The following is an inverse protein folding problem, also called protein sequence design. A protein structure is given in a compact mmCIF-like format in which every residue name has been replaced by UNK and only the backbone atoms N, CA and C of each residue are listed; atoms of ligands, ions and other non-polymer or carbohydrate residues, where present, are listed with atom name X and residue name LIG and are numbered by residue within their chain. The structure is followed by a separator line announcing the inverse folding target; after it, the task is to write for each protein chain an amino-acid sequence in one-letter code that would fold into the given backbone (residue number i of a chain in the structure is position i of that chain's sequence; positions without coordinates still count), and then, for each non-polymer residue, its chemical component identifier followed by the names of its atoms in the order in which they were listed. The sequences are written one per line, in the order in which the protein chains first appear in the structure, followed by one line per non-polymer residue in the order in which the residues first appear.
data_IF_541099922656
#
_entry.id   IF_541099922656
#
_cell.length_a   1.000
_cell.length_b   1.000
_cell.length_c   1.000
_cell.angle_alpha   90.00
_cell.angle_beta   90.00
_cell.angle_gamma   90.00
#
_symmetry.space_group_name_H-M   'P 1'
#
loop_
_entity.id
_entity.type
_entity.pdbx_description
1 polymer ?
#
# COMPACT_ATOMS: atom_id res chain seq x y z
N UNK A 1 -6.24 9.97 20.50
CA UNK A 1 -5.30 9.81 19.49
C UNK A 1 -5.59 9.36 17.80
N UNK A 2 -5.01 9.73 16.94
CA UNK A 2 -5.59 8.95 15.40
C UNK A 2 -4.73 8.55 15.58
N UNK A 3 -5.73 7.25 14.76
CA UNK A 3 -5.08 6.37 14.21
C UNK A 3 -4.63 5.92 12.72
N UNK A 4 -3.52 5.38 12.52
CA UNK A 4 -3.14 5.55 10.83
C UNK A 4 -3.75 4.27 10.42
N UNK A 5 -4.85 4.20 9.48
CA UNK A 5 -5.23 3.16 8.90
C UNK A 5 -4.85 2.57 7.82
N UNK A 6 -4.28 1.08 7.52
CA UNK A 6 -3.74 0.23 6.59
C UNK A 6 -4.49 -0.69 5.95
N UNK A 7 -4.52 -0.59 4.93
CA UNK A 7 -5.42 -1.66 3.65
C UNK A 7 -4.12 -2.53 2.95
N UNK A 8 -4.16 -3.75 3.16
CA UNK A 8 -3.23 -5.29 2.56
C UNK A 8 -3.94 -5.51 1.63
N UNK A 9 -3.76 -5.17 0.67
CA UNK A 9 -4.12 -5.77 -0.41
C UNK A 9 -3.50 -6.90 -1.22
N UNK A 10 -3.64 -7.86 -1.06
CA UNK A 10 -2.94 -9.53 -1.47
C UNK A 10 -3.77 -10.44 -1.42
N UNK A 11 -3.78 -11.87 -2.24
CA UNK A 11 -4.67 -12.75 -2.08
C UNK A 11 -4.01 -13.41 -1.48
N UNK A 12 -2.82 -13.28 -0.89
CA UNK A 12 -1.43 -14.55 -0.50
C UNK A 12 -2.03 -14.19 1.43
N UNK A 13 -2.53 -14.67 1.98
CA UNK A 13 -2.43 -14.80 3.62
C UNK A 13 -0.76 -14.32 4.41
N UNK A 14 0.29 -15.03 3.80
CA UNK A 14 1.26 -14.86 3.95
C UNK A 14 1.98 -13.36 3.89
N UNK A 15 2.25 -12.89 2.41
CA UNK A 15 2.19 -11.98 2.28
C UNK A 15 1.33 -10.60 2.87
N UNK A 16 0.57 -11.53 3.49
CA UNK A 16 -0.55 -9.68 4.18
C UNK A 16 -0.25 -9.48 5.54
N UNK A 17 0.36 -10.71 6.32
CA UNK A 17 1.13 -11.21 7.74
C UNK A 17 2.46 -10.18 7.62
N UNK A 18 3.33 -10.76 6.55
CA UNK A 18 4.58 -10.00 6.24
C UNK A 18 4.45 -8.64 6.36
N UNK A 19 3.23 -7.75 5.74
CA UNK A 19 2.86 -6.48 5.42
C UNK A 19 2.55 -6.02 6.50
N UNK A 20 1.94 -6.53 7.27
CA UNK A 20 1.27 -6.50 8.71
C UNK A 20 2.41 -5.79 9.35
N UNK A 21 3.22 -6.91 10.02
CA UNK A 21 4.44 -6.67 10.49
C UNK A 21 5.63 -5.73 10.34
N UNK A 22 5.21 -5.64 8.51
CA UNK A 22 6.45 -4.81 8.43
C UNK A 22 5.79 -3.50 8.76
N UNK A 23 4.88 -3.02 9.06
CA UNK A 23 4.46 -1.86 9.31
C UNK A 23 4.09 -1.76 10.65
N UNK A 24 3.64 -2.62 11.23
CA UNK A 24 4.01 -2.77 12.94
C UNK A 24 5.48 -1.95 13.46
N UNK A 25 6.58 -2.57 12.71
CA UNK A 25 7.56 -2.06 13.21
C UNK A 25 7.91 -0.74 13.23
N UNK A 26 7.40 0.01 12.52
CA UNK A 26 6.81 1.41 12.75
C UNK A 26 6.10 2.18 13.43
N UNK A 27 5.40 1.87 14.03
CA UNK A 27 4.31 1.79 14.57
C UNK A 27 4.97 2.94 15.77
N UNK A 28 5.78 2.30 16.84
CA UNK A 28 6.30 3.62 17.48
C UNK A 28 6.84 4.93 17.36
N UNK A 29 7.44 4.66 16.27
CA UNK A 29 8.03 5.64 15.27
C UNK A 29 7.17 6.76 14.91
N UNK A 30 6.09 6.39 14.18
CA UNK A 30 4.93 7.15 14.24
C UNK A 30 4.18 7.51 15.21
N UNK A 31 4.36 7.17 16.01
CA UNK A 31 3.65 7.81 17.67
C UNK A 31 1.91 7.60 17.57
N UNK A 32 1.27 7.08 16.65
CA UNK A 32 0.04 6.62 16.30
C UNK A 32 -0.42 4.99 16.48
N UNK A 33 -1.50 4.67 16.62
CA UNK A 33 -1.93 3.06 16.80
C UNK A 33 -2.36 3.35 15.25
N UNK A 34 -2.02 1.68 14.80
CA UNK A 34 -2.28 1.25 13.87
C UNK A 34 -3.46 0.45 13.54
N UNK A 35 -4.05 0.76 12.72
CA UNK A 35 -5.55 -0.30 12.67
C UNK A 35 -5.54 -0.98 10.79
N UNK A 36 -5.82 -2.85 10.80
CA UNK A 36 -5.49 -3.04 9.68
C UNK A 36 -6.41 -3.71 9.39
N UNK A 37 -6.67 -3.50 8.09
CA UNK A 37 -7.94 -4.26 7.36
C UNK A 37 -7.28 -4.65 6.11
N UNK A 38 -7.82 -5.82 5.44
CA UNK A 38 -7.29 -6.50 4.02
C UNK A 38 -8.10 -6.58 2.86
N UNK A 39 -7.59 -6.75 1.85
CA UNK A 39 -8.61 -7.13 0.77
C UNK A 39 -8.05 -8.25 0.01
N UNK A 40 -8.73 -9.31 -0.71
CA UNK A 40 -7.87 -10.25 -1.17
C UNK A 40 -7.86 -10.11 -2.91
N UNK A 41 -7.73 -8.87 -3.44
CA UNK A 41 -7.86 -8.72 -4.98
C UNK A 41 -8.13 -7.14 -4.89
N UNK A 42 -7.47 -6.89 -6.25
CA UNK A 42 -7.95 -5.20 -6.18
C UNK A 42 -9.18 -4.58 -6.71
N UNK A 43 -10.13 -5.50 -6.77
CA UNK A 43 -10.99 -4.86 -7.26
C UNK A 43 -11.56 -4.87 -5.26
N UNK A 44 -11.47 -6.13 -4.62
CA UNK A 44 -12.17 -5.49 -3.19
C UNK A 44 -11.21 -4.33 -2.72
N UNK A 45 -10.32 -4.36 -2.75
CA UNK A 45 -9.25 -3.38 -2.30
C UNK A 45 -10.07 -1.99 -2.87
N UNK A 46 -9.91 -1.77 -4.35
CA UNK A 46 -10.43 -0.43 -4.46
C UNK A 46 -11.71 -0.11 -3.72
N UNK A 47 -12.94 -0.90 -4.05
CA UNK A 47 -13.87 -0.41 -2.76
C UNK A 47 -13.58 -0.43 -1.65
N UNK A 48 -12.68 -0.88 -1.03
CA UNK A 48 -12.11 -0.81 0.68
C UNK A 48 -11.48 0.49 0.63
N UNK A 49 -10.59 1.07 -0.20
CA UNK A 49 -10.38 2.54 -0.18
C UNK A 49 -11.13 3.69 -0.65
N UNK A 50 -12.15 3.05 -1.18
CA UNK A 50 -12.99 4.35 -1.69
C UNK A 50 -13.63 4.43 -0.82
N UNK A 51 -14.55 3.85 0.45
CA UNK A 51 -15.29 3.61 1.32
C UNK A 51 -14.49 3.78 2.96
N UNK A 52 -13.55 3.93 2.49
CA UNK A 52 -12.56 3.95 4.45
C UNK A 52 -11.45 4.86 3.90
N UNK A 53 -10.79 5.46 2.65
CA UNK A 53 -9.87 6.07 2.59
C UNK A 53 -8.94 6.06 4.03
N UNK A 54 -7.96 4.76 3.32
CA UNK A 54 -7.17 3.98 4.67
C UNK A 54 -5.67 5.67 4.27
N UNK A 55 -5.05 5.33 5.60
CA UNK A 55 -3.76 6.34 5.20
C UNK A 55 -2.83 5.58 4.56
N UNK A 56 -2.37 4.06 4.44
CA UNK A 56 -1.41 3.12 4.15
C UNK A 56 -2.01 2.48 3.04
N UNK A 57 -1.62 1.76 1.94
CA UNK A 57 -2.34 0.99 1.11
C UNK A 57 -0.81 0.05 0.86
N UNK A 58 -0.69 -1.16 0.80
CA UNK A 58 0.30 -1.66 0.64
C UNK A 58 -0.39 -2.89 -0.26
N UNK A 59 -0.16 -2.90 -1.91
CA UNK A 59 -0.52 -3.65 -2.50
C UNK A 59 0.53 -4.79 -3.25
N UNK A 60 0.15 -6.21 -3.63
CA UNK A 60 0.81 -6.94 -4.15
C UNK A 60 0.45 -7.16 -5.35
N UNK A 61 1.36 -7.20 -6.51
CA UNK A 61 0.94 -6.82 -8.08
C UNK A 61 1.24 -8.78 -8.27
N UNK A 62 0.64 -9.64 -8.01
CA UNK A 62 0.62 -11.18 -7.91
C UNK A 62 -0.54 -11.11 -9.26
N UNK A 63 -0.29 -11.89 -10.19
CA UNK A 63 -0.89 -12.19 -11.13
C UNK A 63 -2.09 -12.85 -11.13
N UNK A 64 -2.84 -11.98 -11.46
CA UNK A 64 -4.04 -12.19 -11.02
C UNK A 64 -5.02 -11.29 -11.70
N UNK A 65 -6.59 -10.93 -11.53
CA UNK A 65 -7.62 -10.37 -11.99
C UNK A 65 -7.49 -8.97 -10.88
N UNK A 66 -7.61 -8.13 -11.73
CA UNK A 66 -7.39 -6.19 -10.69
C UNK A 66 -6.10 -6.14 -9.69
N UNK A 67 -5.51 -6.54 -10.52
CA UNK A 67 -3.99 -6.25 -9.65
C UNK A 67 -3.93 -4.92 -8.83
N UNK A 68 -2.23 -4.41 -8.41
CA UNK A 68 -2.56 -3.14 -7.75
C UNK A 68 -1.91 -2.15 -8.63
N UNK A 69 -1.39 -2.14 -9.89
CA UNK A 69 -1.48 -1.20 -11.23
C UNK A 69 -3.06 -0.44 -11.18
N UNK A 70 -3.77 -1.67 -11.52
CA UNK A 70 -5.36 -0.96 -11.58
C UNK A 70 -6.07 -0.83 -10.58
N UNK A 71 -5.68 -0.99 -9.22
CA UNK A 71 -6.38 -0.60 -8.05
C UNK A 71 -6.03 0.88 -8.03
N UNK A 72 -4.13 1.16 -7.71
CA UNK A 72 -3.44 2.42 -7.39
C UNK A 72 -3.93 3.57 -8.97
N UNK A 73 -3.75 2.92 -10.11
CA UNK A 73 -4.48 3.96 -11.16
C UNK A 73 -5.97 4.39 -10.42
N UNK A 74 -7.09 3.42 -10.27
CA UNK A 74 -8.41 3.87 -10.25
C UNK A 74 -8.20 4.99 -8.98
N UNK A 75 -7.62 4.45 -7.91
CA UNK A 75 -7.76 5.70 -7.16
C UNK A 75 -7.24 6.89 -7.47
N UNK A 76 -6.22 7.29 -8.07
CA UNK A 76 -5.76 8.38 -8.69
C UNK A 76 -6.28 8.62 -9.29
N UNK A 77 -7.13 8.31 -10.40
CA UNK A 77 -7.87 8.74 -11.42
C UNK A 77 -9.57 9.05 -10.89
N UNK A 78 -9.59 8.56 -9.50
CA UNK A 78 -11.28 9.19 -9.06
C UNK A 78 -11.47 10.09 -9.18
N UNK A 79 -12.81 10.80 -9.38
CA UNK A 79 -13.21 11.98 -9.10
C UNK A 79 -12.77 13.09 -7.94
N UNK A 80 -12.54 12.32 -7.20
CA UNK A 80 -11.94 12.59 -5.58
C UNK A 80 -10.89 11.43 -5.50
N UNK A 81 -9.46 12.09 -6.36
CA UNK A 81 -8.46 11.53 -6.42
C UNK A 81 -7.94 10.87 -4.60
N UNK A 82 -7.49 9.76 -4.73
CA UNK A 82 -7.31 9.26 -3.21
C UNK A 82 -5.30 9.48 -2.72
N UNK A 83 -5.49 10.54 -1.92
CA UNK A 83 -4.33 11.27 -1.80
C UNK A 83 -3.01 10.49 -0.84
N UNK A 84 -3.54 9.15 -0.42
CA UNK A 84 -2.96 8.65 0.39
C UNK A 84 -1.37 7.89 0.23
N UNK A 85 -0.99 7.26 0.91
CA UNK A 85 0.45 6.60 0.48
C UNK A 85 0.20 5.11 0.11
N UNK A 86 0.56 4.71 -0.98
CA UNK A 86 0.38 3.16 -1.87
C UNK A 86 1.73 3.02 -2.55
N UNK A 87 2.04 1.87 -1.74
CA UNK A 87 2.89 1.16 -2.25
C UNK A 87 2.54 -0.13 -2.69
N UNK A 88 3.40 -0.78 -3.96
CA UNK A 88 3.36 -1.87 -4.68
C UNK A 88 4.51 -2.58 -4.20
N UNK A 89 4.24 -4.21 -3.95
CA UNK A 89 5.18 -5.25 -4.29
C UNK A 89 4.84 -5.85 -5.27
N UNK A 90 6.12 -5.73 -6.27
CA UNK A 90 6.18 -6.31 -7.67
C UNK A 90 6.65 -7.93 -7.80
N UNK A 91 6.76 -8.65 -8.52
CA UNK A 91 6.45 -9.82 -9.22
C UNK A 91 7.84 -9.78 -9.59
N UNK A 92 8.45 -8.47 -10.78
CA UNK A 92 9.28 -8.93 -11.32
C UNK A 92 9.66 -7.01 -11.73
N UNK A 93 10.88 -7.13 -11.90
CA UNK A 93 11.68 -5.50 -11.98
C UNK A 93 10.90 -4.86 -13.36
N UNK A 94 10.88 -6.02 -14.48
CA UNK A 94 10.60 -4.54 -15.63
C UNK A 94 9.22 -3.90 -15.16
N UNK A 95 8.51 -4.16 -14.40
CA UNK A 95 7.30 -3.90 -14.14
C UNK A 95 7.25 -2.62 -13.54
N UNK A 96 8.21 -1.92 -13.15
CA UNK A 96 8.64 -0.78 -12.61
C UNK A 96 8.05 -0.01 -12.92
N UNK A 97 8.01 0.21 -14.40
CA UNK A 97 7.19 1.62 -15.09
C UNK A 97 6.34 1.78 -14.70
N UNK A 98 5.16 0.86 -14.62
CA UNK A 98 3.80 0.40 -14.16
C UNK A 98 3.24 0.94 -13.32
N UNK A 99 4.05 0.02 -12.13
CA UNK A 99 4.12 1.24 -10.80
C UNK A 99 4.27 2.64 -10.83
N UNK A 100 5.25 3.07 -11.36
CA UNK A 100 5.12 4.66 -11.16
C UNK A 100 4.05 4.93 -12.48
N UNK A 101 3.91 4.62 -13.38
CA UNK A 101 2.98 4.58 -14.00
C UNK A 101 1.25 4.64 -13.36
N UNK A 102 1.31 4.19 -12.89
CA UNK A 102 0.08 4.10 -12.49
C UNK A 102 -0.28 5.11 -10.81
N UNK A 103 0.77 6.16 -10.40
CA UNK A 103 0.55 6.62 -9.44
C UNK A 103 1.16 6.39 -8.29
N UNK A 104 1.54 5.25 -8.22
CA UNK A 104 2.17 4.46 -6.50
C UNK A 104 3.54 5.60 -5.87
N UNK A 105 3.95 5.52 -4.98
CA UNK A 105 4.33 6.41 -4.43
C UNK A 105 5.46 5.33 -4.04
N UNK A 106 5.96 4.58 -3.98
CA UNK A 106 6.91 3.46 -4.19
C UNK A 106 6.34 2.29 -4.67
N UNK A 107 7.51 1.44 -4.84
CA UNK A 107 7.52 0.07 -5.05
C UNK A 107 9.05 -0.74 -4.91
N UNK A 108 8.79 -2.11 -4.76
CA UNK A 108 9.61 -2.56 -4.35
C UNK A 108 9.36 -4.62 -4.96
N UNK A 109 10.86 -4.75 -5.54
CA UNK A 109 10.99 -6.21 -6.58
C UNK A 109 11.04 -6.77 -5.41
N UNK A 110 10.57 -8.46 -5.42
CA UNK A 110 10.69 -9.56 -5.19
C UNK A 110 12.10 -10.29 -5.19
N UNK A 111 12.69 -10.83 -4.12
CA UNK A 111 12.75 -10.62 -2.72
C UNK A 111 12.58 -9.55 -2.03
N UNK A 112 11.57 -9.28 -1.15
CA UNK A 112 11.46 -7.24 -0.35
C UNK A 112 12.81 -7.84 0.52
N UNK A 113 13.01 -6.25 1.13
CA UNK A 113 13.76 -6.29 2.46
C UNK A 113 12.44 -5.33 3.04
N UNK A 114 11.64 -6.09 4.43
CA UNK A 114 10.89 -5.26 5.14
C UNK A 114 11.12 -3.71 5.70
N UNK A 115 13.13 -3.99 5.91
CA UNK A 115 13.32 -2.61 6.85
C UNK A 115 13.45 -1.58 5.67
N UNK A 116 13.60 -1.69 4.73
CA UNK A 116 13.45 -1.10 3.69
C UNK A 116 12.70 -0.36 2.87
N UNK A 117 11.26 -0.96 2.87
CA UNK A 117 9.74 -1.19 3.28
C UNK A 117 9.47 0.57 4.33
N UNK A 118 9.53 -0.73 5.24
CA UNK A 118 9.45 0.49 6.29
C UNK A 118 10.22 1.64 6.67
N UNK A 119 11.23 2.21 6.48
CA UNK A 119 12.24 3.05 6.24
C UNK A 119 11.58 4.06 5.30
N UNK A 120 11.01 3.15 4.01
CA UNK A 120 10.44 4.18 2.63
C UNK A 120 8.85 4.97 3.36
N UNK A 121 7.97 3.71 4.03
CA UNK A 121 6.64 4.26 4.33
C UNK A 121 6.88 5.17 5.40
N UNK A 122 7.87 5.45 6.26
CA UNK A 122 7.85 6.42 7.09
C UNK A 122 8.26 7.75 6.75
N UNK A 123 8.80 7.57 5.45
CA UNK A 123 9.30 8.69 5.03
C UNK A 123 7.94 9.30 3.98
N UNK A 124 7.29 8.34 3.50
CA UNK A 124 5.75 8.68 3.16
C UNK A 124 5.43 9.38 3.51
N UNK A 125 4.81 8.92 4.82
CA UNK A 125 3.55 8.92 5.72
C UNK A 125 4.21 10.43 6.31
N UNK A 126 5.63 10.94 6.68
CA UNK A 126 5.96 12.03 7.34
C UNK A 126 5.93 13.39 6.12
N UNK A 127 5.93 12.89 4.46
CA UNK A 127 5.71 13.71 3.53
C UNK A 127 4.53 14.18 3.57
N UNK A 128 3.84 13.09 3.61
CA UNK A 128 2.04 13.40 3.63
C UNK A 128 1.88 14.48 4.92
N UNK A 129 1.98 14.06 5.71
CA UNK A 129 1.61 15.03 6.88
C UNK A 129 2.24 16.39 6.76
N UNK A 130 3.02 16.59 6.60
CA UNK A 130 3.99 18.05 5.82
C UNK A 130 3.12 18.60 4.78
N UNK A 131 2.88 17.86 3.91
CA UNK A 131 2.07 18.46 2.44
C UNK A 131 1.38 19.67 2.53
#
# INVERSE_FOLDING_TARGET
MPAVDVLLVSPDPESRELMALTVRSIERRLGEELRFRAARDGDLGTKAALRDRPDIIIADEIASRAGAFSLTKTLRDDADPYTGVIVILLERKHDQWLAKWSGADAWFVRPVDPFEIADRLLELVTEKETA
#
